data_IF_720899932873
#
_entry.id   IF_720899932873
#
_cell.length_a   1.000
_cell.length_b   1.000
_cell.length_c   1.000
_cell.angle_alpha   90.00
_cell.angle_beta   90.00
_cell.angle_gamma   90.00
#
_symmetry.space_group_name_H-M   'P 1'
#
loop_
_entity.id
_entity.type
_entity.pdbx_description
1 polymer ?
#
# COMPACT_ATOMS: atom_id res chain seq x y z
N UNK A 1 13.52 16.51 -11.65
CA UNK A 1 12.41 16.98 -10.46
C UNK A 1 12.65 18.02 -9.88
N UNK A 2 11.55 18.99 -9.59
CA UNK A 2 12.16 19.94 -8.29
C UNK A 2 11.60 19.27 -7.28
N UNK A 3 12.25 20.28 -6.08
CA UNK A 3 11.20 19.86 -5.07
C UNK A 3 10.57 21.19 -4.45
N UNK A 4 9.34 21.31 -4.28
CA UNK A 4 9.04 22.10 -3.44
C UNK A 4 8.75 21.82 -2.28
N UNK A 5 8.07 23.03 -1.42
CA UNK A 5 7.98 23.10 -0.17
C UNK A 5 6.95 23.93 0.40
N UNK A 6 5.86 23.54 1.29
CA UNK A 6 4.73 24.10 1.60
C UNK A 6 4.16 23.06 1.58
N UNK A 7 2.51 23.59 2.09
CA UNK A 7 1.46 22.05 2.18
C UNK A 7 0.95 22.02 1.02
N UNK A 8 1.32 21.20 -0.23
CA UNK A 8 0.42 21.46 -1.19
C UNK A 8 -0.62 20.00 -1.67
N UNK A 9 -0.55 19.34 -0.37
CA UNK A 9 -1.82 18.32 0.13
C UNK A 9 -2.93 18.31 0.29
N UNK A 10 -4.04 17.99 0.64
CA UNK A 10 -4.99 18.28 1.25
C UNK A 10 -4.79 17.65 2.55
N UNK A 11 -5.44 18.71 4.25
CA UNK A 11 -4.89 18.75 5.22
C UNK A 11 -6.33 18.16 5.79
N UNK A 12 -6.55 17.22 6.60
CA UNK A 12 -7.78 16.64 7.48
C UNK A 12 -7.46 16.88 8.78
N UNK A 13 -8.93 17.44 9.41
CA UNK A 13 -9.13 17.10 10.79
C UNK A 13 -10.24 15.81 11.09
N UNK A 14 -9.29 15.02 11.95
CA UNK A 14 -10.21 13.66 12.08
C UNK A 14 -10.90 13.81 13.43
N UNK A 15 -11.94 13.52 13.68
CA UNK A 15 -12.84 13.47 14.87
C UNK A 15 -13.01 12.12 15.07
N UNK A 16 -12.98 11.66 16.05
CA UNK A 16 -13.42 9.95 16.85
C UNK A 16 -14.16 10.27 17.46
N UNK A 17 -14.68 8.97 17.78
CA UNK A 17 -14.95 8.78 19.58
C UNK A 17 -13.44 8.50 20.60
N UNK A 18 -13.85 8.45 21.90
CA UNK A 18 -12.98 7.70 22.15
C UNK A 18 -12.19 6.38 22.01
N UNK A 19 -13.18 5.53 21.86
CA UNK A 19 -13.27 4.48 21.21
C UNK A 19 -13.06 4.20 20.00
N UNK A 20 -11.97 4.06 19.06
CA UNK A 20 -12.02 4.38 18.14
C UNK A 20 -11.43 3.39 16.79
N UNK A 21 -11.35 2.79 15.46
CA UNK A 21 -9.91 2.42 15.09
C UNK A 21 -9.14 3.39 14.85
N UNK A 22 -7.62 2.91 14.68
CA UNK A 22 -6.64 3.72 15.14
C UNK A 22 -6.61 4.54 14.17
N UNK A 23 -6.48 5.95 13.81
CA UNK A 23 -6.32 6.91 12.52
C UNK A 23 -4.75 7.29 12.68
N UNK A 24 -3.96 6.86 14.24
CA UNK A 24 -2.54 7.61 14.04
C UNK A 24 -1.44 6.81 14.16
N UNK A 25 -1.77 5.61 13.72
CA UNK A 25 -0.74 4.53 12.85
C UNK A 25 -0.21 4.93 11.79
N UNK A 26 0.78 6.19 11.67
CA UNK A 26 1.21 6.37 11.01
C UNK A 26 0.30 6.81 9.46
N UNK A 27 -0.57 7.53 9.87
CA UNK A 27 -1.70 8.30 9.74
C UNK A 27 -2.42 6.96 8.37
N UNK A 28 -2.38 5.55 8.84
CA UNK A 28 -3.28 4.34 8.30
C UNK A 28 -4.60 4.86 8.49
N UNK A 29 -4.99 3.68 7.55
CA UNK A 29 -6.55 3.38 8.03
C UNK A 29 -7.10 2.47 9.11
N UNK A 30 -5.90 1.94 10.00
CA UNK A 30 -5.91 1.25 10.95
C UNK A 30 -6.38 -0.56 10.91
N UNK A 31 -6.42 -0.37 10.06
CA UNK A 31 -7.43 -1.76 8.46
C UNK A 31 -6.17 -2.36 8.00
N UNK A 32 -6.05 -3.71 7.66
CA UNK A 32 -4.85 -4.13 7.47
C UNK A 32 -5.45 -5.42 6.69
N UNK A 33 -5.27 -5.63 5.39
CA UNK A 33 -5.97 -6.92 4.94
C UNK A 33 -4.66 -7.34 3.77
N UNK A 34 -4.99 -8.79 4.46
CA UNK A 34 -3.53 -9.97 3.86
C UNK A 34 -4.89 -11.13 3.45
N UNK A 35 -3.89 -11.48 2.02
CA UNK A 35 -4.57 -12.44 1.46
C UNK A 35 -3.46 -13.60 1.11
N UNK A 36 -3.79 -14.89 1.24
CA UNK A 36 -2.97 -15.98 1.20
C UNK A 36 -3.80 -17.32 0.01
N UNK A 37 -3.00 -18.01 -0.35
CA UNK A 37 -3.67 -18.94 -1.38
C UNK A 37 -5.01 -18.72 -2.37
N UNK A 38 -4.50 -17.58 -3.15
CA UNK A 38 -5.72 -17.08 -3.78
C UNK A 38 -5.36 -17.75 -5.33
N UNK A 39 -6.82 -17.76 -5.90
CA UNK A 39 -6.96 -19.06 -6.91
C UNK A 39 -8.17 -18.38 -7.44
N UNK A 40 -8.78 -19.05 -8.49
CA UNK A 40 -9.63 -19.25 -8.82
C UNK A 40 -11.19 -20.05 -8.15
N UNK A 41 -10.56 -20.88 -7.36
CA UNK A 41 -11.31 -21.86 -6.49
C UNK A 41 -11.65 -20.92 -5.22
N UNK A 42 -10.39 -20.60 -4.51
CA UNK A 42 -10.77 -19.85 -3.43
C UNK A 42 -9.92 -19.27 -3.20
N UNK A 43 -9.63 -17.94 -2.30
CA UNK A 43 -8.84 -17.21 -1.70
C UNK A 43 -9.13 -17.04 0.11
N UNK A 44 -8.09 -16.88 0.73
CA UNK A 44 -8.16 -16.88 2.16
C UNK A 44 -7.98 -15.57 2.61
N UNK A 45 -8.40 -14.80 3.08
CA UNK A 45 -8.79 -12.95 4.03
C UNK A 45 -8.50 -13.32 4.89
N UNK A 46 -7.47 -12.36 5.61
CA UNK A 46 -7.22 -11.92 7.35
C UNK A 46 -7.25 -10.28 7.15
N UNK A 47 -8.60 -10.25 8.03
CA UNK A 47 -8.70 -8.73 8.06
C UNK A 47 -8.21 -8.29 9.71
N UNK A 48 -7.13 -7.33 9.50
CA UNK A 48 -6.36 -6.80 11.08
C UNK A 48 -7.13 -5.41 11.18
N UNK A 49 -7.52 -5.32 12.56
CA UNK A 49 -7.86 -3.89 13.10
C UNK A 49 -7.11 -3.84 14.17
N UNK A 50 -6.52 -2.58 13.90
CA UNK A 50 -5.96 -1.83 15.47
C UNK A 50 -7.38 -1.25 16.25
N UNK A 51 -7.79 -1.50 17.24
CA UNK A 51 -8.59 -0.44 17.93
C UNK A 51 -7.83 0.25 18.88
N UNK A 52 -8.14 1.43 19.88
CA UNK A 52 -7.87 2.21 20.79
C UNK A 52 -8.75 2.67 21.99
N UNK A 53 -8.29 2.65 23.10
CA UNK A 53 -9.57 2.74 23.90
C UNK A 53 -8.83 4.74 24.30
N UNK A 54 -9.29 5.46 24.33
CA UNK A 54 -8.70 6.62 25.29
C UNK A 54 -9.35 6.63 26.37
N UNK A 55 -10.02 5.96 26.83
CA UNK A 55 -10.81 6.22 28.28
C UNK A 55 -10.15 5.53 29.22
N UNK A 56 -10.36 5.53 31.08
CA UNK A 56 -9.90 5.22 31.91
C UNK A 56 -10.42 3.86 32.17
N UNK A 57 -11.60 3.76 31.78
CA UNK A 57 -12.60 2.73 32.10
C UNK A 57 -12.33 0.88 30.31
N UNK A 58 -12.64 -0.33 31.08
CA UNK A 58 -12.57 -0.75 30.38
C UNK A 58 -14.13 -0.78 29.11
N UNK A 59 -14.09 -1.11 27.54
CA UNK A 59 -15.16 -0.68 26.99
C UNK A 59 -15.92 -2.03 26.98
N UNK A 60 -16.78 -2.32 26.48
CA UNK A 60 -17.44 -3.84 25.64
C UNK A 60 -18.03 -3.15 24.64
N UNK A 61 -17.20 -3.86 23.59
CA UNK A 61 -17.61 -3.10 22.12
C UNK A 61 -17.86 -4.75 21.21
N UNK A 62 -18.32 -4.71 20.10
CA UNK A 62 -18.02 -5.26 18.94
C UNK A 62 -17.88 -4.98 17.46
N UNK A 63 -16.47 -5.69 17.12
CA UNK A 63 -16.09 -5.74 15.67
C UNK A 63 -16.70 -6.54 14.76
N UNK A 64 -17.41 -5.82 13.80
CA UNK A 64 -18.24 -6.10 12.97
C UNK A 64 -17.20 -5.94 11.11
N UNK A 65 -16.62 -7.22 11.07
CA UNK A 65 -16.04 -7.48 9.02
C UNK A 65 -16.88 -7.73 8.32
N UNK A 66 -17.12 -6.96 7.43
CA UNK A 66 -17.76 -7.52 6.44
C UNK A 66 -17.24 -7.09 5.01
N UNK A 67 -17.55 -8.48 4.32
CA UNK A 67 -16.62 -8.51 2.82
C UNK A 67 -18.10 -8.26 1.66
N UNK A 68 -18.12 -7.45 1.01
CA UNK A 68 -19.29 -7.07 0.18
C UNK A 68 -18.20 -6.90 -1.77
N UNK A 69 -19.67 -7.57 -2.30
CA UNK A 69 -18.85 -7.63 -3.96
C UNK A 69 -19.14 -6.10 -4.42
N UNK A 70 -18.45 -6.09 -5.56
CA UNK A 70 -18.56 -4.79 -6.42
C UNK A 70 -20.18 -4.27 -6.53
N UNK A 71 -21.04 -4.75 -6.21
CA UNK A 71 -22.74 -4.31 -6.42
C UNK A 71 -23.33 -4.02 -5.09
N UNK A 72 -22.79 -4.26 -3.93
CA UNK A 72 -22.91 -4.28 -2.60
C UNK A 72 -23.30 -5.44 -2.19
N UNK A 73 -23.40 -6.69 -2.57
CA UNK A 73 -23.97 -7.69 -2.25
C UNK A 73 -22.90 -7.89 -0.71
N UNK A 74 -23.36 -8.62 -0.10
CA UNK A 74 -22.98 -9.03 1.40
C UNK A 74 -22.45 -10.55 0.94
N UNK A 75 -20.99 -10.81 1.18
CA UNK A 75 -20.33 -11.63 0.68
C UNK A 75 -19.94 -12.74 2.07
N UNK A 76 -18.96 -12.02 2.46
CA UNK A 76 -19.44 -12.76 4.42
C UNK A 76 -19.16 -11.52 5.46
N UNK A 77 -19.25 -12.50 6.42
CA UNK A 77 -19.18 -11.45 7.70
C UNK A 77 -18.85 -12.09 8.83
N UNK A 78 -17.94 -11.38 9.96
CA UNK A 78 -17.91 -11.77 11.06
C UNK A 78 -17.70 -10.86 12.37
N UNK A 79 -18.62 -10.83 13.32
CA UNK A 79 -18.59 -10.07 14.24
C UNK A 79 -18.04 -11.04 15.51
N UNK A 80 -17.61 -10.01 16.42
CA UNK A 80 -16.73 -10.63 17.55
C UNK A 80 -16.47 -9.31 18.66
N UNK A 81 -17.61 -10.03 19.62
CA UNK A 81 -17.68 -8.85 21.26
C UNK A 81 -16.65 -9.36 22.11
N UNK A 82 -15.91 -8.17 22.09
CA UNK A 82 -14.74 -7.93 23.33
C UNK A 82 -14.82 -7.00 24.18
N UNK A 83 -14.21 -7.05 25.08
CA UNK A 83 -13.58 -5.69 25.72
C UNK A 83 -12.30 -5.04 25.41
N UNK A 84 -12.46 -3.69 25.46
CA UNK A 84 -11.23 -2.67 25.15
C UNK A 84 -10.67 -2.54 26.12
N UNK A 85 -9.54 -3.21 26.41
CA UNK A 85 -9.03 -2.46 27.58
C UNK A 85 -8.18 -0.82 27.38
N UNK A 86 -8.38 -0.23 28.72
CA UNK A 86 -8.35 1.35 28.97
C UNK A 86 -6.61 1.45 28.45
N UNK A 87 -6.30 2.91 27.84
CA UNK A 87 -5.05 3.68 27.23
C UNK A 87 -4.40 2.52 26.58
N UNK A 88 -4.91 1.83 25.61
CA UNK A 88 -4.22 0.96 24.46
C UNK A 88 -4.58 0.81 23.23
N UNK A 89 -4.10 0.20 22.47
CA UNK A 89 -3.84 -0.33 20.85
C UNK A 89 -3.93 -1.66 21.35
N UNK A 90 -5.62 -2.30 21.05
CA UNK A 90 -5.42 -3.46 20.41
C UNK A 90 -5.37 -4.41 19.05
N UNK A 91 -4.95 -5.35 18.71
CA UNK A 91 -5.35 -6.19 17.64
C UNK A 91 -6.42 -6.88 17.11
N UNK A 92 -7.18 -6.84 16.49
CA UNK A 92 -8.54 -7.83 16.12
C UNK A 92 -8.43 -8.37 14.71
N UNK A 93 -8.63 -9.67 14.96
CA UNK A 93 -8.45 -10.15 13.60
C UNK A 93 -9.41 -11.23 12.90
N UNK A 94 -10.51 -10.92 12.10
CA UNK A 94 -11.77 -11.81 10.92
C UNK A 94 -10.27 -12.43 9.75
N UNK A 95 -10.90 -14.00 10.05
CA UNK A 95 -10.47 -14.56 8.90
C UNK A 95 -11.54 -15.69 8.19
N UNK A 96 -11.58 -14.81 6.52
CA UNK A 96 -12.34 -15.33 5.67
C UNK A 96 -12.06 -16.59 4.54
N UNK A 97 -12.71 -17.08 3.80
CA UNK A 97 -12.42 -18.36 3.14
C UNK A 97 -13.58 -17.55 1.57
N UNK A 98 -13.22 -17.04 0.92
CA UNK A 98 -14.09 -16.72 -0.03
C UNK A 98 -13.87 -18.10 -1.02
N UNK A 99 -15.05 -18.40 -1.53
CA UNK A 99 -14.82 -19.88 -2.58
C UNK A 99 -14.97 -19.12 -3.69
N UNK A 100 -14.54 -19.28 -4.97
CA UNK A 100 -14.83 -19.21 -6.25
C UNK A 100 -14.84 -17.30 -6.61
N UNK A 101 -13.81 -16.89 -5.79
CA UNK A 101 -13.99 -15.51 -5.92
C UNK A 101 -13.51 -14.87 -7.46
N UNK A 102 -14.07 -13.49 -7.25
CA UNK A 102 -13.43 -12.70 -8.93
C UNK A 102 -12.33 -12.49 -8.27
N UNK A 103 -11.30 -12.42 -9.17
CA UNK A 103 -9.82 -11.71 -9.06
C UNK A 103 -9.88 -10.77 -9.94
N UNK A 104 -8.90 -9.97 -9.01
CA UNK A 104 -8.14 -8.33 -9.80
C UNK A 104 -7.83 -9.21 -10.80
N UNK A 105 -7.90 -9.04 -11.99
CA UNK A 105 -6.78 -9.11 -13.51
C UNK A 105 -5.99 -8.07 -13.97
N UNK A 106 -5.47 -6.97 -13.14
CA UNK A 106 -5.09 -5.63 -13.73
C UNK A 106 -6.29 -5.20 -14.84
N UNK A 107 -5.49 -3.95 -16.03
CA UNK A 107 -6.47 -3.77 -16.88
C UNK A 107 -7.38 -4.54 -17.70
N UNK A 108 -7.15 -6.07 -17.39
CA UNK A 108 -7.96 -7.07 -18.34
C UNK A 108 -10.07 -7.12 -17.53
N UNK A 109 -9.69 -6.46 -16.14
CA UNK A 109 -10.45 -7.01 -14.79
C UNK A 109 -10.00 -6.29 -13.60
N UNK A 110 -9.97 -4.95 -13.38
CA UNK A 110 -10.33 -4.49 -12.15
C UNK A 110 -11.18 -4.54 -10.96
N UNK A 111 -11.53 -6.36 -10.80
CA UNK A 111 -12.15 -6.29 -9.23
C UNK A 111 -12.12 -6.67 -8.41
N UNK A 112 -12.75 -5.20 -7.72
CA UNK A 112 -12.41 -4.68 -6.27
C UNK A 112 -14.20 -5.44 -5.34
N UNK A 113 -13.54 -5.56 -4.43
CA UNK A 113 -14.61 -6.44 -3.42
C UNK A 113 -13.95 -4.82 -2.19
N UNK A 114 -15.31 -4.66 -1.46
CA UNK A 114 -15.11 -3.77 -0.84
C UNK A 114 -15.28 -4.06 0.95
N UNK A 115 -14.35 -4.43 1.69
CA UNK A 115 -14.10 -4.11 3.41
C UNK A 115 -14.59 -3.47 4.10
N UNK A 116 -15.52 -3.13 5.28
CA UNK A 116 -16.10 -2.83 5.80
C UNK A 116 -16.10 -3.10 7.35
N UNK A 117 -15.17 -2.64 7.79
CA UNK A 117 -14.93 -2.76 9.53
C UNK A 117 -15.68 -1.85 9.87
N UNK A 118 -16.31 -2.12 10.96
CA UNK A 118 -17.21 -1.40 11.88
C UNK A 118 -17.00 -1.91 13.67
N UNK A 119 -16.71 -0.30 13.58
CA UNK A 119 -16.47 -0.54 15.66
C UNK A 119 -18.07 -0.04 16.06
N UNK A 120 -18.66 -0.94 17.47
CA UNK A 120 -19.98 -0.98 17.71
C UNK A 120 -20.13 -0.87 19.56
N UNK A 121 -20.87 0.10 19.69
CA UNK A 121 -21.33 -0.17 21.32
C UNK A 121 -22.75 -0.05 21.32
N UNK A 122 -23.37 -0.26 22.38
CA UNK A 122 -24.48 -0.58 22.32
C UNK A 122 -25.79 -0.73 21.58
N UNK A 123 -25.17 -1.63 20.22
CA UNK A 123 -26.15 -1.70 19.03
C UNK A 123 -26.00 -0.36 17.64
N UNK A 124 -25.04 0.96 18.42
CA UNK A 124 -24.76 1.61 17.41
C UNK A 124 -23.43 1.46 16.41
N UNK A 125 -23.43 1.78 15.86
CA UNK A 125 -22.01 1.85 14.93
C UNK A 125 -21.40 3.52 15.55
N UNK A 126 -20.29 3.16 16.15
CA UNK A 126 -19.25 4.19 16.48
C UNK A 126 -18.09 5.05 15.60
N UNK A 127 -17.50 3.81 14.95
CA UNK A 127 -16.79 4.03 13.95
C UNK A 127 -16.62 2.77 12.50
N UNK A 128 -16.43 3.59 11.65
CA UNK A 128 -16.20 2.79 10.24
C UNK A 128 -15.33 3.01 9.50
N UNK A 129 -14.35 1.86 8.85
CA UNK A 129 -13.63 1.90 8.45
C UNK A 129 -13.99 1.41 6.98
N UNK A 130 -13.54 2.15 5.68
CA UNK A 130 -14.29 0.83 4.15
C UNK A 130 -13.27 1.11 3.34
N UNK A 131 -12.41 0.05 3.54
CA UNK A 131 -10.59 -0.64 2.13
C UNK A 131 -10.95 -1.21 1.16
N UNK A 132 -10.22 -1.27 0.21
CA UNK A 132 -10.61 -1.98 -1.31
C UNK A 132 -9.91 -3.74 -1.28
N UNK A 133 -10.31 -4.45 -1.72
CA UNK A 133 -9.99 -5.92 -1.72
C UNK A 133 -9.75 -6.27 -3.06
N UNK A 134 -8.98 -6.52 -3.86
CA UNK A 134 -8.56 -6.76 -4.61
C UNK A 134 -8.08 -7.98 -4.60
N UNK A 135 -8.18 -9.10 -4.67
CA UNK A 135 -7.69 -10.32 -4.79
C UNK A 135 -7.07 -10.97 -5.65
N UNK A 136 -5.69 -10.96 -5.52
CA UNK A 136 -4.53 -11.41 -6.99
C UNK A 136 -3.61 -12.05 -6.08
N UNK A 137 -2.87 -12.78 -7.22
CA UNK A 137 -1.54 -12.90 -6.37
C UNK A 137 -0.29 -12.36 -7.80
N UNK A 138 0.75 -12.07 -7.59
CA UNK A 138 1.78 -11.42 -7.88
C UNK A 138 2.79 -12.79 -7.93
N UNK A 139 3.90 -13.02 -9.07
CA UNK A 139 4.91 -13.64 -9.15
C UNK A 139 6.08 -13.08 -9.84
N UNK A 140 7.00 -12.90 -9.64
CA UNK A 140 8.26 -12.29 -10.71
C UNK A 140 9.41 -13.70 -10.58
N UNK A 141 9.82 -14.27 -11.67
CA UNK A 141 10.27 -15.53 -12.25
C UNK A 141 11.54 -15.06 -12.93
N UNK A 142 12.45 -15.59 -12.46
CA UNK A 142 13.99 -15.13 -13.27
C UNK A 142 13.36 -15.41 -14.47
N UNK A 143 13.85 -15.02 -15.22
CA UNK A 143 14.36 -15.78 -17.06
C UNK A 143 12.86 -15.73 -17.60
N UNK A 144 11.61 -15.53 -17.28
CA UNK A 144 10.26 -15.50 -17.45
C UNK A 144 9.18 -14.03 -17.44
N UNK A 145 9.58 -13.75 -16.24
CA UNK A 145 9.49 -12.00 -16.24
C UNK A 145 7.86 -12.19 -15.05
N UNK A 146 7.12 -11.23 -15.45
CA UNK A 146 5.98 -10.90 -13.96
C UNK A 146 4.58 -12.00 -14.37
N UNK A 147 4.18 -12.76 -13.72
CA UNK A 147 2.39 -13.03 -13.29
C UNK A 147 1.94 -12.12 -12.65
N UNK A 148 0.69 -12.41 -13.31
CA UNK A 148 -0.84 -12.02 -12.49
C UNK A 148 -1.61 -12.84 -12.25
N UNK A 149 -2.42 -13.63 -11.56
CA UNK A 149 -3.13 -14.88 -11.13
C UNK A 149 -2.40 -16.20 -12.10
N UNK A 150 -1.03 -16.69 -12.06
CA UNK A 150 -0.69 -17.48 -12.28
C UNK A 150 -0.35 -17.40 -13.81
N UNK A 151 -0.87 -16.28 -14.61
CA UNK A 151 -0.93 -15.81 -15.98
C UNK A 151 0.46 -15.05 -16.62
N UNK A 152 0.93 -15.23 -17.46
CA UNK A 152 2.19 -14.02 -17.63
C UNK A 152 1.68 -12.77 -18.11
N UNK A 153 2.13 -11.89 -17.20
CA UNK A 153 1.38 -10.30 -17.45
C UNK A 153 2.51 -9.49 -18.19
N UNK A 154 1.79 -8.45 -18.99
CA UNK A 154 3.04 -7.57 -19.71
C UNK A 154 2.96 -6.56 -18.79
N UNK A 155 4.37 -5.95 -18.67
CA UNK A 155 4.80 -5.07 -17.87
C UNK A 155 5.34 -3.97 -18.85
N UNK A 156 4.20 -3.15 -19.52
CA UNK A 156 4.55 -2.15 -20.23
C UNK A 156 4.33 -0.98 -19.61
N UNK A 157 4.72 0.05 -19.37
CA UNK A 157 4.68 1.22 -18.36
C UNK A 157 5.83 2.43 -18.14
N UNK A 158 5.41 3.50 -17.76
CA UNK A 158 6.27 4.56 -17.60
C UNK A 158 6.07 5.56 -16.37
N UNK A 159 7.09 5.81 -15.93
CA UNK A 159 7.71 6.62 -14.75
C UNK A 159 6.97 7.88 -14.72
N UNK A 160 6.37 8.15 -13.50
CA UNK A 160 5.61 9.63 -13.32
C UNK A 160 5.96 10.29 -12.37
N UNK A 161 6.07 11.39 -12.32
CA UNK A 161 6.33 12.57 -11.27
C UNK A 161 5.33 13.20 -10.73
N UNK A 162 4.90 13.77 -10.12
CA UNK A 162 3.74 14.90 -9.10
C UNK A 162 4.10 15.91 -9.25
N UNK A 163 3.87 16.31 -10.44
CA UNK A 163 4.76 18.15 -11.20
C UNK A 163 4.19 18.39 -12.36
N UNK A 164 3.80 19.05 -12.29
CA UNK A 164 3.16 19.82 -13.66
C UNK A 164 3.74 21.41 -13.92
N UNK A 165 3.90 22.25 -14.96
CA UNK A 165 4.20 23.67 -15.39
C UNK A 165 2.95 24.31 -14.92
N UNK A 166 4.10 25.29 -14.35
CA UNK A 166 2.73 26.23 -13.87
C UNK A 166 2.34 25.63 -12.35
N UNK A 167 2.02 24.53 -11.95
CA UNK A 167 1.60 24.37 -11.03
C UNK A 167 2.26 23.52 -9.48
N UNK A 168 3.73 23.30 -9.88
CA UNK A 168 4.81 22.50 -9.41
C UNK A 168 3.75 20.85 -8.77
N UNK A 169 3.92 20.31 -7.49
CA UNK A 169 3.50 19.72 -6.55
C UNK A 169 1.94 20.05 -6.39
N UNK A 170 1.37 21.06 -6.53
CA UNK A 170 -0.02 21.27 -5.99
C UNK A 170 -1.32 21.12 -7.08
N UNK A 171 -1.23 19.75 -7.30
CA UNK A 171 -2.38 18.92 -8.49
C UNK A 171 -3.42 18.62 -7.27
N UNK A 172 -4.37 18.79 -8.13
CA UNK A 172 -5.46 18.82 -8.01
C UNK A 172 -6.08 17.25 -8.48
N UNK A 173 -7.16 16.23 -7.53
CA UNK A 173 -7.79 14.79 -8.56
C UNK A 173 -7.44 15.34 -10.26
N UNK A 174 -8.19 16.31 -10.94
CA UNK A 174 -7.96 16.42 -12.33
C UNK A 174 -6.99 16.38 -12.68
N UNK A 175 -5.73 16.83 -12.19
CA UNK A 175 -4.64 16.86 -12.83
C UNK A 175 -4.09 15.71 -12.62
N UNK A 176 -4.13 14.61 -11.87
CA UNK A 176 -4.20 13.23 -11.63
C UNK A 176 -4.61 11.95 -12.33
N UNK A 177 -5.91 12.41 -12.77
CA UNK A 177 -6.69 11.51 -13.51
C UNK A 177 -6.69 12.13 -15.01
N UNK A 178 -6.12 13.36 -15.20
CA UNK A 178 -5.57 13.56 -16.59
C UNK A 178 -4.41 12.71 -17.35
N UNK A 179 -3.36 12.48 -16.36
CA UNK A 179 -2.03 11.61 -16.17
C UNK A 179 -2.38 10.14 -16.56
N UNK A 180 -3.29 9.90 -15.74
CA UNK A 180 -3.50 8.46 -15.61
C UNK A 180 -4.31 7.97 -16.69
N UNK A 181 -5.00 9.14 -17.24
CA UNK A 181 -5.79 8.74 -18.61
C UNK A 181 -4.92 8.78 -19.74
N UNK A 182 -3.87 9.65 -19.46
CA UNK A 182 -2.69 9.83 -21.07
C UNK A 182 -2.14 8.44 -20.48
N UNK A 183 -1.64 8.02 -19.59
CA UNK A 183 -0.73 6.72 -18.97
C UNK A 183 -1.60 5.34 -19.83
N UNK A 184 -2.95 5.60 -19.34
CA UNK A 184 -3.84 4.03 -20.13
C UNK A 184 -4.36 4.64 -21.69
N UNK A 185 -3.86 5.78 -22.11
CA UNK A 185 -4.18 6.14 -23.50
C UNK A 185 -2.93 5.27 -24.53
N UNK A 186 -1.67 5.08 -24.05
CA UNK A 186 -0.67 5.30 -24.78
C UNK A 186 -0.32 3.13 -24.55
N UNK A 187 -1.54 2.98 -23.60
CA UNK A 187 -1.30 1.50 -23.51
C UNK A 187 -0.77 0.66 -22.20
N UNK A 188 -0.43 1.68 -21.33
CA UNK A 188 0.45 1.26 -20.36
C UNK A 188 -0.58 0.02 -19.50
N UNK A 189 0.53 -0.78 -18.75
CA UNK A 189 -0.07 -1.81 -17.92
C UNK A 189 0.28 -1.57 -16.62
N UNK A 190 1.49 -0.81 -16.07
CA UNK A 190 2.23 -0.47 -15.02
C UNK A 190 2.57 1.01 -15.12
N UNK A 191 2.78 1.48 -13.70
CA UNK A 191 3.27 2.77 -13.72
C UNK A 191 4.10 2.61 -12.74
N UNK A 192 5.04 3.51 -13.00
CA UNK A 192 6.42 3.58 -11.23
C UNK A 192 6.08 5.08 -11.13
N UNK A 193 5.70 5.13 -9.61
CA UNK A 193 5.42 6.35 -8.88
C UNK A 193 6.84 7.14 -8.10
N UNK A 194 7.87 7.80 -9.12
CA UNK A 194 8.79 8.13 -8.78
C UNK A 194 9.31 9.57 -8.21
N UNK A 195 9.41 9.91 -7.48
CA UNK A 195 10.34 8.99 -6.52
C UNK A 195 10.30 8.83 -4.78
N UNK A 196 8.86 9.15 -5.12
CA UNK A 196 8.29 9.79 -3.43
C UNK A 196 6.60 9.10 -3.42
N UNK A 197 6.46 8.97 -2.06
CA UNK A 197 5.11 8.90 -2.09
C UNK A 197 4.01 9.88 -2.51
N UNK A 198 2.97 9.66 -3.57
CA UNK A 198 2.31 10.46 -4.74
C UNK A 198 1.27 10.16 -3.89
N UNK A 199 0.23 11.67 -4.86
CA UNK A 199 -1.32 11.68 -3.67
C UNK A 199 -2.29 10.34 -3.56
N UNK A 200 -2.58 9.84 -2.41
CA UNK A 200 -3.65 8.84 -2.03
C UNK A 200 -4.70 8.57 -3.23
N UNK A 201 -5.19 9.46 -4.18
CA UNK A 201 -6.17 9.46 -5.05
C UNK A 201 -5.37 8.67 -6.25
N UNK A 202 -3.94 8.77 -6.52
CA UNK A 202 -3.73 7.89 -7.52
C UNK A 202 -3.46 6.41 -7.27
N UNK A 203 -3.11 6.22 -6.08
CA UNK A 203 -3.27 4.78 -5.86
C UNK A 203 -4.77 4.08 -5.68
N UNK A 204 -5.86 4.48 -5.62
CA UNK A 204 -6.98 4.46 -5.45
C UNK A 204 -7.56 4.22 -7.01
N UNK A 205 -7.20 5.46 -7.64
CA UNK A 205 -7.38 5.06 -8.78
C UNK A 205 -6.52 4.03 -9.83
N UNK A 206 -5.70 4.09 -9.89
CA UNK A 206 -4.54 2.39 -10.39
C UNK A 206 -5.23 1.15 -9.76
N UNK A 207 -5.82 1.58 -8.82
CA UNK A 207 -6.92 0.28 -8.22
C UNK A 207 -7.90 -0.45 -9.33
N UNK A 208 -8.44 0.70 -9.68
CA UNK A 208 -10.33 0.82 -10.03
C UNK A 208 -10.11 0.98 -12.05
N UNK A 209 -8.31 1.31 -12.67
CA UNK A 209 -7.90 1.44 -13.67
C UNK A 209 -7.48 -0.14 -14.05
N UNK A 210 -7.20 -0.89 -12.80
CA UNK A 210 -5.93 -2.04 -13.06
C UNK A 210 -4.82 -1.66 -13.42
N UNK A 211 -3.62 -0.48 -13.23
CA UNK A 211 -2.63 -0.33 -13.15
C UNK A 211 -1.44 -0.56 -12.09
N UNK A 212 -0.74 -1.45 -12.53
CA UNK A 212 0.39 -2.42 -11.16
C UNK A 212 1.30 -1.23 -10.91
N UNK A 213 1.22 -0.65 -9.88
CA UNK A 213 2.32 0.40 -9.41
C UNK A 213 3.63 -0.32 -8.54
N UNK A 214 4.49 0.52 -9.00
CA UNK A 214 5.71 0.32 -8.28
C UNK A 214 5.53 1.94 -7.22
N UNK A 215 5.67 1.98 -6.15
CA UNK A 215 5.70 2.41 -4.89
C UNK A 215 6.96 2.67 -4.31
N UNK A 216 7.76 3.78 -4.20
CA UNK A 216 8.87 4.28 -3.59
C UNK A 216 9.25 5.17 -2.73
N UNK A 217 10.03 5.56 -1.95
CA UNK A 217 10.42 6.05 -1.11
C UNK A 217 11.58 7.22 -1.71
N UNK A 218 11.85 8.25 -0.92
CA UNK A 218 12.88 9.34 -1.91
C UNK A 218 13.90 9.59 -1.28
N UNK A 219 14.30 8.43 -0.90
CA UNK A 219 15.72 7.97 -1.15
C UNK A 219 16.46 8.27 -2.24
N UNK A 220 17.29 8.99 -2.54
CA UNK A 220 17.78 9.23 -4.01
C UNK A 220 18.90 9.48 -4.44
N UNK A 221 20.03 9.49 -4.85
CA UNK A 221 21.19 9.77 -5.20
C UNK A 221 22.22 10.16 -4.22
N UNK A 222 22.61 11.17 -3.49
CA UNK A 222 23.31 11.56 -2.58
C UNK A 222 23.19 10.99 -1.40
N UNK A 223 24.15 10.58 -0.50
CA UNK A 223 23.44 10.29 1.03
C UNK A 223 24.69 10.95 1.64
N UNK A 224 24.32 11.22 2.67
CA UNK A 224 24.83 12.24 3.74
C UNK A 224 25.30 11.44 5.25
N UNK A 225 24.59 10.45 5.09
CA UNK A 225 25.28 9.75 6.38
C UNK A 225 24.14 9.75 7.43
N UNK A 226 22.97 10.35 7.65
CA UNK A 226 21.82 11.07 8.54
C UNK A 226 20.47 10.19 7.82
N UNK A 227 20.53 9.81 7.08
CA UNK A 227 19.07 9.62 6.53
C UNK A 227 18.29 8.58 7.31
N UNK A 228 18.81 7.64 7.98
CA UNK A 228 18.40 6.20 8.95
C UNK A 228 17.13 6.11 9.02
N UNK A 229 16.55 7.44 10.17
CA UNK A 229 15.95 7.32 11.08
C UNK A 229 14.43 8.02 10.14
N UNK A 230 14.83 8.64 9.27
CA UNK A 230 13.93 9.00 8.34
C UNK A 230 13.76 8.25 7.06
N UNK A 231 14.12 7.62 6.54
CA UNK A 231 14.29 6.90 5.29
C UNK A 231 13.04 5.40 6.03
N UNK A 232 13.72 4.98 7.35
CA UNK A 232 12.99 4.16 7.85
C UNK A 232 11.08 4.50 8.33
N UNK A 233 11.17 5.94 9.07
CA UNK A 233 9.67 6.33 8.82
C UNK A 233 8.75 6.67 8.15
N UNK A 234 9.42 6.97 6.54
CA UNK A 234 8.89 7.37 5.21
C UNK A 234 8.79 5.90 4.44
N UNK A 235 9.65 4.96 4.81
CA UNK A 235 9.12 3.56 4.44
C UNK A 235 7.77 2.84 4.81
N UNK A 236 7.81 3.18 6.21
CA UNK A 236 7.08 2.72 7.13
C UNK A 236 5.44 3.28 6.88
N UNK A 237 5.65 4.64 6.96
CA UNK A 237 3.94 5.44 6.33
C UNK A 237 3.80 5.17 4.93
N UNK A 238 4.74 4.92 3.95
CA UNK A 238 3.92 4.44 2.81
C UNK A 238 3.86 3.27 2.93
N UNK A 239 4.33 2.51 3.85
CA UNK A 239 3.50 1.09 3.02
C UNK A 239 2.30 0.90 4.40
N UNK A 240 2.37 1.34 5.58
CA UNK A 240 1.17 1.47 6.08
C UNK A 240 -0.38 2.21 5.80
N UNK A 241 0.20 3.43 5.21
CA UNK A 241 -0.92 4.56 4.55
C UNK A 241 -1.34 3.28 3.18
N UNK A 242 -0.63 2.66 2.19
CA UNK A 242 -0.87 2.28 1.03
C UNK A 242 -1.15 0.70 1.19
N UNK A 243 -1.02 0.17 2.19
CA UNK A 243 -1.24 -1.23 2.57
C UNK A 243 -2.44 -2.14 1.57
N UNK A 244 -3.46 -1.63 1.53
CA UNK A 244 -4.43 -2.39 1.17
C UNK A 244 -4.91 -1.93 -0.76
N UNK A 245 -3.81 -1.06 -1.01
CA UNK A 245 -3.84 -0.91 -2.38
C UNK A 245 -3.74 -2.11 -3.21
N UNK A 246 -4.74 -2.81 -4.02
CA UNK A 246 -4.18 -4.37 -4.85
C UNK A 246 -3.45 -3.93 -5.77
N UNK A 247 -3.49 -2.62 -6.62
CA UNK A 247 -2.66 -2.15 -7.64
C UNK A 247 -0.63 -2.62 -7.30
N UNK A 248 -0.56 -2.14 -5.81
CA UNK A 248 0.65 -2.64 -5.71
C UNK A 248 1.54 -3.50 -5.63
N UNK A 249 2.59 -3.86 -6.29
CA UNK A 249 3.44 -5.29 -6.26
C UNK A 249 4.43 -5.24 -5.47
N UNK A 250 5.35 -3.84 -5.27
CA UNK A 250 6.69 -3.81 -5.12
C UNK A 250 7.18 -2.67 -4.40
N UNK A 251 7.72 -2.66 -3.65
CA UNK A 251 8.35 -1.36 -2.85
C UNK A 251 10.03 -0.94 -3.03
N UNK A 252 9.92 0.05 -3.89
CA UNK A 252 10.96 0.69 -4.04
C UNK A 252 11.79 1.21 -2.74
N UNK A 253 13.04 0.70 -2.28
CA UNK A 253 13.97 0.80 -1.45
C UNK A 253 14.79 2.06 -1.60
N UNK A 254 15.43 2.21 -3.11
CA UNK A 254 16.56 3.61 -3.29
C UNK A 254 16.03 3.47 -4.77
N UNK A 255 16.17 4.74 -5.13
CA UNK A 255 16.61 5.03 -6.46
C UNK A 255 18.10 6.03 -6.43
N UNK A 256 19.29 5.08 -7.32
CA UNK A 256 20.14 5.75 -8.26
C UNK A 256 21.26 6.09 -6.79
N UNK A 257 21.42 5.16 -5.93
CA UNK A 257 22.15 5.63 -4.88
C UNK A 257 23.52 5.72 -5.39
N UNK A 258 24.42 7.10 -5.02
CA UNK A 258 25.73 6.81 -5.25
C UNK A 258 26.60 6.65 -3.87
N UNK A 259 27.71 6.14 -3.84
CA UNK A 259 29.03 6.54 -3.33
C UNK A 259 28.28 4.94 -2.62
N UNK A 260 28.30 3.60 -2.96
CA UNK A 260 27.55 2.09 -2.40
C UNK A 260 29.14 2.61 -0.78
N UNK A 261 29.03 2.26 0.32
CA UNK A 261 29.60 1.94 1.12
C UNK A 261 29.16 1.17 1.94
N UNK A 262 29.79 1.05 3.43
CA UNK A 262 29.38 0.13 4.59
C UNK A 262 27.77 1.02 4.56
N UNK A 263 27.76 1.93 5.17
CA UNK A 263 26.51 2.70 5.65
C UNK A 263 25.39 2.76 4.87
N UNK A 264 25.47 2.69 3.74
CA UNK A 264 24.66 2.60 2.44
C UNK A 264 23.91 1.22 2.39
N UNK A 265 24.87 0.36 2.66
CA UNK A 265 24.82 -1.27 2.03
C UNK A 265 23.84 -1.34 3.45
N UNK A 266 23.81 -0.88 4.76
CA UNK A 266 23.63 -1.65 5.99
C UNK A 266 22.30 -1.30 6.11
N UNK A 267 21.87 0.74 5.25
CA UNK A 267 20.33 1.12 5.15
C UNK A 267 19.73 0.38 4.56
N UNK A 268 20.08 0.00 3.22
CA UNK A 268 19.39 -0.16 1.90
C UNK A 268 19.00 -1.88 2.52
N UNK A 269 19.76 -2.75 3.19
CA UNK A 269 19.46 -3.92 3.93
C UNK A 269 18.15 -3.75 4.80
N UNK A 270 18.45 -2.82 5.92
CA UNK A 270 17.77 -2.84 6.76
C UNK A 270 16.21 -1.80 6.70
N UNK A 271 16.15 -1.09 5.35
CA UNK A 271 15.18 -0.44 4.81
C UNK A 271 14.34 -1.81 4.30
N UNK A 272 14.85 -2.76 3.53
CA UNK A 272 14.34 -4.33 2.91
C UNK A 272 14.00 -4.59 4.42
N UNK A 273 14.77 -5.21 5.10
CA UNK A 273 14.10 -6.28 5.99
C UNK A 273 12.59 -5.47 6.68
N UNK A 274 13.08 -4.25 6.81
CA UNK A 274 11.64 -3.07 7.70
C UNK A 274 10.06 -3.54 6.40
N UNK A 275 10.78 -3.17 5.19
CA UNK A 275 9.56 -4.14 3.89
C UNK A 275 8.93 -5.13 4.59
N UNK A 276 9.95 -6.21 4.16
CA UNK A 276 9.53 -7.65 4.71
C UNK A 276 8.42 -7.79 6.23
N UNK A 277 9.20 -7.26 7.31
CA UNK A 277 7.97 -7.05 8.38
C UNK A 277 6.86 -6.67 8.52
N UNK A 278 6.69 -5.29 7.23
CA UNK A 278 5.45 -4.60 7.63
C UNK A 278 4.60 -5.38 6.69
N UNK A 279 5.14 -5.50 5.14
CA UNK A 279 4.72 -6.28 4.35
C UNK A 279 5.35 -7.31 3.55
N UNK A 280 5.08 -8.99 4.57
CA UNK A 280 6.49 -9.98 3.74
C UNK A 280 5.58 -10.18 2.26
N UNK A 281 4.59 -9.98 1.71
CA UNK A 281 4.49 -10.52 0.83
C UNK A 281 4.23 -9.94 -0.44
N UNK A 282 4.73 -8.23 -0.53
CA UNK A 282 5.36 -7.80 -2.08
C UNK A 282 6.48 -7.99 -1.75
N UNK A 283 6.93 -7.78 -2.85
CA UNK A 283 8.38 -7.29 -3.22
C UNK A 283 9.17 -6.30 -2.87
N UNK A 284 10.79 -6.27 -2.66
CA UNK A 284 11.44 -4.87 -2.28
C UNK A 284 12.06 -5.14 -4.28
N UNK A 285 12.28 -3.48 -3.81
CA UNK A 285 13.23 -3.52 -5.65
C UNK A 285 14.35 -1.90 -5.01
N UNK A 286 15.40 -2.68 -5.41
CA UNK A 286 16.61 -1.38 -5.68
C UNK A 286 16.72 -0.59 -7.27
N UNK A 287 16.55 0.50 -7.57
CA UNK A 287 17.16 1.05 -8.48
C UNK A 287 18.76 1.42 -8.83
N UNK A 288 18.96 0.19 -9.88
CA UNK A 288 20.53 0.54 -9.98
C UNK A 288 21.00 1.51 -10.96
N UNK A 289 21.75 2.69 -10.57
CA UNK A 289 22.16 3.64 -11.71
C UNK A 289 23.47 3.37 -11.93
N UNK A 290 24.19 3.65 -12.96
CA UNK A 290 26.15 3.30 -13.30
C UNK A 290 25.96 2.12 -13.17
N UNK A 291 25.94 0.85 -13.45
CA UNK A 291 26.31 -0.56 -13.89
C UNK A 291 26.95 -1.01 -12.44
N UNK A 292 26.46 -1.04 -10.96
CA UNK A 292 27.05 -1.31 -10.03
C UNK A 292 26.45 -2.03 -9.59
N UNK A 293 25.59 -3.28 -10.27
CA UNK A 293 24.85 -4.38 -10.26
C UNK A 293 25.25 -5.58 -9.22
N UNK A 294 26.37 -5.41 -8.83
CA UNK A 294 27.22 -6.54 -7.78
C UNK A 294 27.32 -5.85 -6.81
N UNK A 295 27.09 -4.62 -6.61
CA UNK A 295 27.26 -3.73 -5.13
C UNK A 295 25.96 -4.14 -4.24
N UNK A 296 26.14 -5.19 -2.76
CA UNK A 296 25.11 -5.08 -1.81
C UNK A 296 24.30 -3.76 -1.98
N UNK A 297 24.25 -2.72 -1.88
CA UNK A 297 23.31 -1.61 -2.18
C UNK A 297 22.09 -1.94 -3.39
N UNK A 298 22.58 -2.51 -4.52
CA UNK A 298 21.70 -3.00 -5.27
C UNK A 298 21.00 -4.22 -5.17
N UNK A 299 22.21 -5.29 -4.45
CA UNK A 299 21.64 -6.40 -4.37
C UNK A 299 20.59 -6.91 -3.29
N UNK A 300 20.15 -6.13 -2.07
CA UNK A 300 19.64 -5.63 -0.91
C UNK A 300 17.98 -5.93 -1.00
N UNK A 301 17.67 -6.34 -2.24
CA UNK A 301 15.99 -5.97 -2.40
C UNK A 301 15.92 -7.32 -3.38
N UNK A 302 14.89 -7.59 -3.06
CA UNK A 302 14.23 -8.93 -4.11
C UNK A 302 14.07 -8.52 -5.55
N UNK A 303 14.00 -7.17 -6.12
CA UNK A 303 13.90 -7.08 -7.71
C UNK A 303 15.44 -6.18 -7.78
N UNK A 304 16.16 -6.28 -8.70
CA UNK A 304 17.08 -4.90 -9.30
C UNK A 304 16.45 -3.99 -10.31
N UNK A 305 16.03 -2.69 -10.52
CA UNK A 305 15.67 -2.05 -11.29
C UNK A 305 17.17 -1.77 -11.88
N UNK A 306 17.06 -1.74 -13.31
CA UNK A 306 17.91 -1.33 -13.97
C UNK A 306 17.65 0.19 -14.44
N UNK A 307 18.53 1.06 -14.50
CA UNK A 307 17.93 2.67 -15.28
C UNK A 307 19.21 3.04 -16.03
#
# INVERSE_FOLDING_TARGET
FGVYGGIYRPVWLVVTEPCNIVVNDHASSGVYITQKNVSKKSAEVTVRVKVDNATLAPVPLILENAVYDRNGKLVKKHSQAFELTPQGVQNYSSHFKLNSPHLWQGREDPYLYKVVSRLMQDGQVIDEVVQPLGLRKYEVVAGKGFFLNGKQYPMYGVTRHQDWWGLGSALTNKEHDFDLEQIMDIGATTVRFAHYQQSDHLYSRCDTLGLIIWAEIPFVNRVSGQEWDNAHQQMRELIRQSFNHPSIYVWGIHNEVYHPHGYTASLTQSIHDLCKQEDPDRYTVSVNGYGHVNHPVNQNADIQGMN
#
